data_IF_087650239955
#
_entry.id   IF_087650239955
#
_cell.length_a   1.000
_cell.length_b   1.000
_cell.length_c   1.000
_cell.angle_alpha   90.00
_cell.angle_beta   90.00
_cell.angle_gamma   90.00
#
_symmetry.space_group_name_H-M   'P 1'
#
loop_
_entity.id
_entity.type
_entity.pdbx_description
1 polymer ?
#
# COMPACT_ATOMS: atom_id res chain seq x y z
N UNK A 1 -0.66 -4.44 3.45
CA UNK A 1 -1.58 -5.20 2.42
C UNK A 1 -2.32 -5.31 1.41
N UNK A 2 -2.86 -5.47 0.37
CA UNK A 2 -4.23 -4.84 -0.42
C UNK A 2 -5.23 -5.76 -0.37
N UNK A 3 -5.85 -5.23 -0.04
CA UNK A 3 -7.17 -6.36 0.21
C UNK A 3 -8.10 -5.80 -0.76
N UNK A 4 -8.64 -5.91 -1.93
CA UNK A 4 -9.60 -6.01 -3.01
C UNK A 4 -11.02 -6.86 -2.47
N UNK A 5 -12.05 -5.75 -2.24
CA UNK A 5 -12.97 -6.47 -1.90
C UNK A 5 -14.18 -5.83 -2.51
N UNK A 6 -15.19 -6.58 -2.68
CA UNK A 6 -17.07 -6.28 -3.37
C UNK A 6 -17.53 -5.60 -2.35
N UNK A 7 -18.57 -4.73 -3.02
CA UNK A 7 -19.45 -4.38 -2.15
C UNK A 7 -21.14 -4.66 -2.95
N UNK A 8 -22.07 -4.79 -2.47
CA UNK A 8 -22.97 -5.27 -2.69
C UNK A 8 -23.74 -4.56 -4.40
N UNK A 9 -23.13 -3.71 -4.87
CA UNK A 9 -23.47 -3.48 -5.97
C UNK A 9 -22.33 -4.24 -6.92
N UNK A 10 -21.39 -4.58 -6.93
CA UNK A 10 -20.55 -4.94 -7.68
C UNK A 10 -19.38 -4.17 -7.60
N UNK A 11 -19.02 -3.19 -7.23
CA UNK A 11 -18.22 -2.02 -7.37
C UNK A 11 -16.85 -2.70 -6.26
N UNK A 12 -15.71 -1.92 -7.07
CA UNK A 12 -13.94 -2.82 -6.61
C UNK A 12 -13.57 -1.68 -5.45
N UNK A 13 -13.99 -1.82 -4.47
CA UNK A 13 -13.11 -1.20 -3.06
C UNK A 13 -11.80 -1.34 -3.00
N UNK A 14 -10.92 -1.19 -3.08
CA UNK A 14 -9.00 -1.70 -2.49
C UNK A 14 -9.36 -0.98 -1.31
N UNK A 15 -8.97 -2.19 -0.50
CA UNK A 15 -8.54 -1.08 0.98
C UNK A 15 -6.62 -1.68 1.48
N UNK A 16 -6.59 -0.67 1.69
CA UNK A 16 -4.76 -0.37 2.24
C UNK A 16 -4.93 -0.75 3.91
N UNK A 17 -4.71 -2.20 4.16
CA UNK A 17 -4.97 -2.55 5.65
C UNK A 17 -3.30 -3.27 6.35
N UNK A 18 -3.12 -3.04 7.10
CA UNK A 18 -2.34 -3.85 8.16
C UNK A 18 -2.59 -4.94 8.93
N UNK A 19 -1.90 -5.86 9.62
CA UNK A 19 -2.08 -6.74 10.05
C UNK A 19 -3.15 -6.96 11.10
N UNK A 20 -3.32 -5.16 11.88
CA UNK A 20 -4.07 -5.07 12.89
C UNK A 20 -5.20 -4.94 12.15
N UNK A 21 -5.21 -4.01 11.15
CA UNK A 21 -6.62 -3.57 10.43
C UNK A 21 -7.05 -4.81 9.68
N UNK A 22 -6.93 -5.57 9.35
CA UNK A 22 -6.88 -6.75 9.13
C UNK A 22 -7.47 -8.04 10.09
N UNK A 23 -7.21 -7.80 11.04
CA UNK A 23 -8.20 -8.29 12.39
C UNK A 23 -9.45 -7.39 12.78
N UNK A 24 -9.62 -6.12 12.02
CA UNK A 24 -11.09 -5.49 12.58
C UNK A 24 -12.03 -5.73 11.43
N UNK A 25 -12.82 -6.75 11.84
CA UNK A 25 -14.44 -7.00 11.22
C UNK A 25 -14.65 -5.85 10.87
N UNK A 26 -14.51 -4.84 11.79
CA UNK A 26 -15.29 -3.32 10.76
C UNK A 26 -14.97 -2.88 9.50
N UNK A 27 -13.54 -3.26 9.29
CA UNK A 27 -13.03 -3.09 8.04
C UNK A 27 -13.97 -3.58 6.59
N UNK A 28 -13.78 -4.59 7.07
CA UNK A 28 -14.69 -5.87 6.29
C UNK A 28 -16.57 -5.39 5.60
N UNK A 29 -16.85 -4.35 6.59
CA UNK A 29 -18.33 -3.76 6.11
C UNK A 29 -18.56 -2.59 5.27
N UNK A 30 -19.63 -1.96 4.42
CA UNK A 30 -19.59 -1.18 3.63
C UNK A 30 -19.84 -0.16 4.80
N UNK A 31 -19.62 1.33 5.15
CA UNK A 31 -20.18 2.13 5.49
C UNK A 31 -21.41 2.73 5.41
N UNK A 32 -21.98 2.54 4.31
CA UNK A 32 -23.18 3.06 3.55
C UNK A 32 -24.65 1.92 3.99
N UNK A 33 -24.09 1.11 3.69
CA UNK A 33 -25.44 -0.11 3.20
C UNK A 33 -25.02 -1.16 4.72
N UNK A 34 -23.94 -0.83 5.73
CA UNK A 34 -23.49 -2.03 6.72
C UNK A 34 -23.55 -3.55 6.67
N UNK A 35 -23.49 -3.70 4.91
CA UNK A 35 -23.15 -4.65 4.25
C UNK A 35 -21.96 -5.73 5.09
N UNK A 36 -21.59 -6.84 4.78
CA UNK A 36 -20.30 -7.54 4.46
C UNK A 36 -19.85 -6.91 3.16
N UNK A 37 -18.85 -6.80 3.12
CA UNK A 37 -17.71 -6.59 1.43
C UNK A 37 -17.35 -8.35 1.65
N UNK A 38 -17.39 -8.65 0.42
CA UNK A 38 -16.73 -9.69 0.16
C UNK A 38 -14.82 -9.74 -0.40
N UNK A 39 -13.88 -10.33 0.61
CA UNK A 39 -12.34 -10.24 0.24
C UNK A 39 -12.24 -11.49 -0.86
N UNK A 40 -12.15 -10.29 -2.22
CA UNK A 40 -11.65 -11.20 -3.12
C UNK A 40 -10.11 -11.77 -3.58
N UNK A 41 -9.28 -10.63 -3.32
CA UNK A 41 -7.69 -10.42 -3.25
C UNK A 41 -7.41 -10.41 -2.14
N UNK A 42 -6.25 -11.21 -1.35
CA UNK A 42 -5.20 -10.55 -0.50
C UNK A 42 -3.87 -10.43 -0.95
N UNK A 43 -3.14 -9.24 -1.69
CA UNK A 43 -1.74 -9.39 -2.19
C UNK A 43 -1.33 -8.42 -1.18
N UNK A 44 -0.12 -9.38 -1.01
CA UNK A 44 1.25 -8.47 -0.21
C UNK A 44 1.61 -7.05 -1.25
N UNK A 45 2.29 -6.06 -0.55
CA UNK A 45 2.87 -4.63 -0.86
C UNK A 45 4.22 -5.51 -1.08
N UNK A 46 4.87 -6.74 -0.94
CA UNK A 46 5.92 -7.02 -1.42
C UNK A 46 5.74 -8.10 -2.48
N UNK A 47 5.12 -8.51 -2.19
CA UNK A 47 4.46 -9.79 -3.89
C UNK A 47 4.05 -8.81 -5.09
N UNK A 48 3.02 -7.33 -4.94
CA UNK A 48 2.82 -6.70 -5.89
C UNK A 48 4.08 -6.42 -6.15
N UNK A 49 4.83 -5.42 -5.27
CA UNK A 49 6.63 -4.87 -5.91
C UNK A 49 7.01 -5.81 -6.91
N UNK A 50 7.63 -7.28 -6.39
CA UNK A 50 7.82 -8.32 -7.45
C UNK A 50 7.02 -8.61 -8.63
N UNK A 51 5.68 -8.54 -8.65
CA UNK A 51 5.15 -8.51 -9.95
C UNK A 51 5.62 -7.82 -10.48
N UNK A 52 5.02 -6.12 -10.80
CA UNK A 52 5.01 -4.90 -10.94
C UNK A 52 6.08 -4.02 -11.46
N UNK A 53 7.34 -4.54 -10.70
CA UNK A 53 8.45 -3.82 -10.64
C UNK A 53 8.82 -3.65 -12.24
N UNK A 54 9.07 -4.29 -13.44
CA UNK A 54 9.31 -4.87 -14.30
C UNK A 54 8.59 -3.64 -15.42
N UNK A 55 7.54 -3.69 -14.66
CA UNK A 55 6.31 -2.87 -16.29
C UNK A 55 7.07 -0.92 -15.59
N UNK A 56 7.13 -0.95 -14.55
CA UNK A 56 7.68 0.49 -14.00
C UNK A 56 8.71 1.05 -14.91
N UNK A 57 9.34 -0.40 -14.83
CA UNK A 57 11.35 -0.24 -15.67
C UNK A 57 12.35 0.06 -14.05
N UNK A 58 11.86 0.04 -13.27
CA UNK A 58 12.60 -0.23 -11.75
C UNK A 58 13.48 -1.46 -11.57
N UNK A 59 14.54 -1.55 -10.25
CA UNK A 59 14.52 -2.68 -10.20
C UNK A 59 14.43 -2.60 -8.55
N UNK A 60 14.03 -4.41 -8.09
CA UNK A 60 13.93 -4.43 -6.66
C UNK A 60 14.89 -4.84 -6.20
N UNK A 61 15.13 -4.26 -4.88
CA UNK A 61 16.43 -4.61 -4.23
C UNK A 61 15.21 -5.31 -2.86
N UNK A 62 16.45 -6.60 -2.46
CA UNK A 62 15.55 -6.96 -1.02
C UNK A 62 16.81 -6.80 0.04
N UNK A 63 16.36 -5.57 0.91
CA UNK A 63 17.39 -5.96 2.15
C UNK A 63 17.12 -6.18 3.37
N UNK A 64 18.02 -6.95 4.33
CA UNK A 64 17.97 -7.46 5.38
C UNK A 64 18.98 -6.54 6.41
N UNK A 65 18.36 -6.54 7.46
CA UNK A 65 18.45 -5.48 8.91
C UNK A 65 20.15 -6.28 9.40
N UNK A 66 20.40 -6.80 8.85
CA UNK A 66 21.63 -7.42 9.10
C UNK A 66 22.76 -6.72 9.69
N UNK A 67 23.08 -5.45 8.52
CA UNK A 67 23.99 -4.57 8.29
C UNK A 67 23.66 -3.28 9.19
N UNK A 68 24.72 -2.34 9.62
CA UNK A 68 24.25 -1.31 10.40
C UNK A 68 23.35 -0.33 9.42
N UNK A 69 23.46 0.04 7.95
CA UNK A 69 22.50 0.34 7.10
C UNK A 69 21.43 0.00 6.76
N UNK A 70 21.04 -1.43 6.81
CA UNK A 70 19.61 -2.20 6.89
C UNK A 70 19.12 -1.65 8.00
N UNK A 71 19.68 -2.16 9.03
CA UNK A 71 19.05 -1.78 10.48
C UNK A 71 18.64 -0.35 10.57
N UNK A 72 19.19 0.71 9.92
CA UNK A 72 18.86 2.01 9.82
C UNK A 72 17.73 2.18 8.79
N UNK A 73 17.82 1.73 7.53
CA UNK A 73 16.56 1.53 6.62
C UNK A 73 14.98 1.10 7.49
N UNK A 74 15.65 -0.39 7.98
CA UNK A 74 14.24 -0.79 8.30
C UNK A 74 13.36 0.54 9.56
N UNK A 75 14.71 1.35 10.31
CA UNK A 75 14.14 1.96 11.39
C UNK A 75 13.98 3.49 11.36
N UNK A 76 14.46 4.26 10.21
CA UNK A 76 14.46 5.15 9.71
C UNK A 76 12.94 5.70 9.15
N UNK A 77 13.29 4.69 7.45
CA UNK A 77 11.99 4.54 6.38
C UNK A 77 11.06 3.61 6.98
N UNK A 78 10.75 2.77 8.00
CA UNK A 78 9.78 2.19 7.66
C UNK A 78 10.40 0.67 7.15
N UNK A 79 11.38 0.44 6.43
CA UNK A 79 11.44 -0.45 6.03
C UNK A 79 11.77 -0.15 4.26
N UNK A 80 11.02 0.43 3.60
CA UNK A 80 10.53 0.38 2.10
C UNK A 80 10.84 2.03 1.92
N UNK A 81 11.49 2.02 0.79
CA UNK A 81 12.34 3.08 0.10
C UNK A 81 12.25 2.98 -1.80
N UNK A 82 12.82 3.92 -2.09
CA UNK A 82 13.29 4.08 -3.67
C UNK A 82 14.36 5.26 -3.97
N UNK A 83 15.27 4.82 -4.81
CA UNK A 83 16.29 5.30 -5.29
C UNK A 83 15.52 6.22 -6.79
N UNK A 84 15.41 7.29 -6.96
CA UNK A 84 15.01 8.07 -8.19
C UNK A 84 16.17 8.42 -9.01
N UNK A 85 15.89 8.11 -10.26
CA UNK A 85 16.68 8.48 -11.40
C UNK A 85 17.45 9.52 -11.86
N UNK A 86 16.56 10.78 -11.19
CA UNK A 86 16.47 11.88 -11.30
C UNK A 86 16.44 12.62 -10.31
N UNK A 87 16.21 14.11 -9.73
CA UNK A 87 15.47 14.81 -8.56
C UNK A 87 14.80 15.16 -9.05
N UNK A 88 13.40 14.77 -8.04
CA UNK A 88 11.95 15.24 -8.18
C UNK A 88 12.04 16.51 -7.48
N UNK A 89 11.47 17.41 -7.86
CA UNK A 89 10.88 18.19 -6.91
C UNK A 89 9.32 17.70 -6.25
N UNK A 90 9.46 17.71 -5.03
CA UNK A 90 8.58 16.94 -4.40
C UNK A 90 7.05 17.64 -3.74
N UNK A 91 7.99 19.10 -3.65
CA UNK A 91 6.79 20.57 -3.40
C UNK A 91 5.60 20.59 -4.51
N UNK A 92 6.08 20.12 -5.60
CA UNK A 92 5.00 20.38 -6.39
C UNK A 92 3.84 19.38 -6.60
N UNK A 93 4.23 18.07 -5.54
CA UNK A 93 2.72 17.43 -5.52
C UNK A 93 2.14 17.61 -4.15
N UNK A 94 2.60 18.30 -3.28
CA UNK A 94 2.08 18.69 -1.67
C UNK A 94 0.52 19.41 -2.06
N UNK A 95 0.42 20.15 -3.65
CA UNK A 95 -0.92 20.53 -3.52
C UNK A 95 -1.93 19.74 -3.89
N UNK A 96 -2.22 18.44 -3.89
CA UNK A 96 -3.14 17.83 -4.18
C UNK A 96 -3.39 16.56 -3.32
N UNK A 97 -3.20 16.85 -2.15
CA UNK A 97 -3.81 15.90 -0.90
C UNK A 97 -4.79 17.05 -0.11
N UNK A 98 -5.02 18.18 -0.66
CA UNK A 98 -6.23 18.49 0.02
C UNK A 98 -7.96 18.87 -0.50
N UNK A 99 -7.87 17.50 -1.79
CA UNK A 99 -9.31 16.95 -2.01
C UNK A 99 -9.57 15.52 -1.73
N UNK A 100 -9.49 14.94 -0.65
CA UNK A 100 -10.46 14.09 -0.33
C UNK A 100 -11.28 14.07 1.10
N UNK A 101 -12.21 14.63 0.80
CA UNK A 101 -13.38 15.29 2.02
C UNK A 101 -14.39 15.38 1.40
N UNK A 102 -15.04 14.55 1.01
CA UNK A 102 -16.88 14.44 0.59
C UNK A 102 -17.00 13.17 0.80
#
# INVERSE_FOLDING_TARGET
GFNQAIDATGEIIIKHLNKEGEADQSNFRDPSTNAELEVQEKTSLLEWFANEYKKFGCTLEFVTNKSQEGSQFCRGFGGIGGILRYQLDIRSFDDLDDDESV
#
